data_IF_138990088281
#
_entry.id   IF_138990088281
#
_cell.length_a   1.000
_cell.length_b   1.000
_cell.length_c   1.000
_cell.angle_alpha   90.00
_cell.angle_beta   90.00
_cell.angle_gamma   90.00
#
_symmetry.space_group_name_H-M   'P 1'
#
loop_
_entity.id
_entity.type
_entity.pdbx_description
1 polymer ?
#
# COMPACT_ATOMS: atom_id res chain seq x y z
N UNK A 1 28.36 38.89 17.10
CA UNK A 1 27.69 38.24 18.08
C UNK A 1 26.34 37.69 17.32
N UNK A 2 25.60 37.86 16.58
CA UNK A 2 24.72 37.28 15.62
C UNK A 2 24.83 36.21 14.97
N UNK A 3 25.83 35.88 14.58
CA UNK A 3 26.60 34.44 13.97
C UNK A 3 26.92 33.08 14.84
N UNK A 4 27.19 33.33 16.16
CA UNK A 4 27.62 32.57 17.33
C UNK A 4 26.40 32.15 18.23
N UNK A 5 25.25 33.21 18.05
CA UNK A 5 23.94 32.79 18.91
C UNK A 5 23.02 31.55 17.70
N UNK A 6 23.19 32.24 16.15
CA UNK A 6 22.85 30.90 15.60
C UNK A 6 23.37 29.72 15.37
N UNK A 7 24.73 29.91 15.36
CA UNK A 7 25.58 28.33 15.87
C UNK A 7 25.33 27.37 17.14
N UNK A 8 24.83 28.16 17.48
CA UNK A 8 24.56 28.03 19.18
C UNK A 8 23.30 27.07 19.51
N UNK A 9 22.01 27.45 18.48
CA UNK A 9 20.92 27.36 18.52
C UNK A 9 20.69 26.55 17.50
N UNK A 10 21.13 26.03 16.51
CA UNK A 10 21.11 24.68 15.26
C UNK A 10 21.95 23.66 16.39
N UNK A 11 23.48 24.08 16.85
CA UNK A 11 23.69 22.77 17.76
C UNK A 11 23.15 22.36 18.57
N UNK A 12 22.07 22.95 19.49
CA UNK A 12 21.37 22.95 20.46
C UNK A 12 20.31 21.95 19.94
N UNK A 13 19.44 22.70 18.96
CA UNK A 13 18.37 21.78 17.97
C UNK A 13 18.83 20.14 17.06
N UNK A 14 20.26 20.44 16.89
CA UNK A 14 20.65 19.01 16.44
C UNK A 14 20.70 18.23 18.04
N UNK A 15 20.92 18.60 18.74
CA UNK A 15 21.52 17.14 20.01
C UNK A 15 20.11 17.09 20.30
N UNK A 16 19.09 17.56 20.62
CA UNK A 16 18.37 17.49 21.35
C UNK A 16 17.40 16.18 20.05
N UNK A 17 17.17 16.70 18.92
CA UNK A 17 17.03 16.18 17.33
C UNK A 17 17.78 14.53 17.55
N UNK A 18 19.16 14.72 18.13
CA UNK A 18 19.48 13.66 17.90
C UNK A 18 18.78 12.38 19.42
N UNK A 19 18.48 12.94 20.47
CA UNK A 19 18.15 12.24 21.82
C UNK A 19 17.14 11.49 21.44
N UNK A 20 16.27 12.24 20.72
CA UNK A 20 15.12 11.73 20.05
C UNK A 20 14.73 10.35 19.24
N UNK A 21 16.05 10.78 18.19
CA UNK A 21 16.31 9.02 17.18
C UNK A 21 16.95 8.13 17.70
N UNK A 22 15.69 6.97 17.61
CA UNK A 22 16.99 5.84 17.92
C UNK A 22 15.85 4.64 16.77
N UNK A 23 16.80 3.69 16.46
CA UNK A 23 17.05 2.75 16.11
C UNK A 23 16.62 1.67 16.64
N UNK A 24 15.54 1.17 16.18
CA UNK A 24 15.38 -0.06 16.50
C UNK A 24 14.61 -1.56 16.21
N UNK A 25 15.19 -2.92 16.16
CA UNK A 25 14.89 -3.77 15.78
C UNK A 25 14.27 -4.56 15.69
N UNK A 26 13.00 -5.02 14.81
CA UNK A 26 12.11 -5.33 14.91
C UNK A 26 11.77 -6.31 13.99
N UNK A 27 11.78 -7.95 14.56
CA UNK A 27 12.02 -9.25 13.67
C UNK A 27 13.27 -9.02 12.82
N UNK A 28 13.07 -9.08 11.43
CA UNK A 28 14.18 -9.15 10.58
C UNK A 28 14.66 -8.07 9.84
N UNK A 29 14.40 -6.96 10.58
CA UNK A 29 13.91 -5.70 10.07
C UNK A 29 14.65 -4.11 11.24
N UNK A 30 14.84 -3.12 10.65
CA UNK A 30 14.77 -2.47 11.41
C UNK A 30 14.03 -1.22 11.13
N UNK A 31 13.19 0.08 12.19
CA UNK A 31 12.61 1.25 12.17
C UNK A 31 13.69 2.15 12.78
N UNK A 32 13.56 3.50 12.50
CA UNK A 32 13.59 4.63 12.90
C UNK A 32 12.90 5.12 13.70
N UNK A 33 12.72 5.37 15.09
CA UNK A 33 11.55 5.97 15.86
C UNK A 33 12.25 7.57 16.40
N UNK A 34 11.25 8.62 16.18
CA UNK A 34 11.94 9.51 16.40
C UNK A 34 10.51 10.42 16.88
N UNK A 35 10.89 10.41 18.22
CA UNK A 35 9.79 11.03 19.21
C UNK A 35 8.55 9.50 19.24
N UNK A 36 7.38 10.22 18.96
CA UNK A 36 6.33 8.92 18.55
C UNK A 36 6.25 8.70 17.01
N UNK A 37 6.95 9.14 16.34
CA UNK A 37 6.69 8.85 14.58
C UNK A 37 7.47 7.52 14.71
N UNK A 38 7.22 6.31 13.46
CA UNK A 38 8.54 5.33 13.45
C UNK A 38 8.14 4.94 12.13
N UNK A 39 9.41 5.33 11.62
CA UNK A 39 9.80 5.07 10.23
C UNK A 39 10.48 4.35 9.49
N UNK A 40 10.27 3.39 8.69
CA UNK A 40 10.71 2.17 8.20
C UNK A 40 11.38 2.58 6.67
N UNK A 41 13.01 2.98 6.96
CA UNK A 41 13.86 3.55 6.31
C UNK A 41 14.15 3.27 4.58
N UNK A 42 13.91 1.18 5.06
CA UNK A 42 14.62 0.71 4.27
C UNK A 42 12.56 0.13 2.90
N UNK A 43 11.91 0.24 3.52
CA UNK A 43 10.50 0.34 3.19
C UNK A 43 10.28 1.32 1.92
N UNK A 44 10.72 2.66 2.38
CA UNK A 44 10.59 3.85 2.21
C UNK A 44 11.41 4.18 0.95
N UNK A 45 12.37 3.47 1.24
CA UNK A 45 13.68 3.68 -0.36
C UNK A 45 13.25 2.60 -0.94
N UNK A 46 12.25 1.35 -0.73
CA UNK A 46 12.42 0.49 -1.67
C UNK A 46 10.71 0.99 -2.72
N UNK A 47 10.27 1.68 -2.21
CA UNK A 47 8.62 1.85 -2.42
C UNK A 47 9.20 3.46 -3.58
N UNK A 48 9.92 4.12 -2.99
CA UNK A 48 11.21 5.51 -3.83
C UNK A 48 11.29 5.01 -5.04
N UNK A 49 12.39 4.17 -4.83
CA UNK A 49 13.00 3.35 -6.07
C UNK A 49 11.80 2.75 -6.88
N UNK A 50 10.92 1.92 -7.21
CA UNK A 50 10.08 1.08 -7.53
C UNK A 50 9.15 2.28 -8.02
N UNK A 51 8.59 3.61 -7.52
CA UNK A 51 8.12 4.33 -8.29
C UNK A 51 8.24 5.47 -9.61
N UNK A 52 9.63 5.11 -9.00
CA UNK A 52 10.93 6.03 -10.26
C UNK A 52 11.41 4.94 -11.15
N UNK A 53 11.47 3.82 -10.91
CA UNK A 53 11.48 2.63 -12.18
C UNK A 53 10.44 1.83 -12.88
N UNK A 54 9.34 2.02 -12.16
CA UNK A 54 7.97 1.57 -12.90
C UNK A 54 7.69 2.10 -13.91
N UNK A 55 6.85 0.95 -15.23
CA UNK A 55 6.35 1.58 -16.39
C UNK A 55 4.79 1.02 -15.94
N UNK A 56 4.03 2.10 -16.18
CA UNK A 56 2.81 1.98 -15.70
C UNK A 56 1.64 2.21 -17.20
N UNK A 57 2.52 1.85 -18.25
CA UNK A 57 1.60 2.79 -19.55
C UNK A 57 0.74 1.58 -19.59
N UNK A 58 0.79 0.33 -18.98
CA UNK A 58 -0.04 -0.67 -19.13
C UNK A 58 -1.13 -0.73 -18.39
N UNK A 59 -1.41 -0.11 -17.29
CA UNK A 59 -1.93 -0.07 -15.93
C UNK A 59 -2.77 0.91 -16.15
N UNK A 60 -4.15 1.05 -16.09
CA UNK A 60 -5.07 1.60 -16.20
C UNK A 60 -6.77 1.68 -14.86
N UNK A 61 -6.33 2.49 -14.21
CA UNK A 61 -7.03 3.28 -12.63
C UNK A 61 -8.39 3.58 -13.67
N UNK A 62 -9.57 2.94 -13.07
CA UNK A 62 -10.82 2.40 -13.18
C UNK A 62 -11.37 3.45 -12.56
N UNK A 63 -12.78 4.53 -12.62
CA UNK A 63 -13.29 4.84 -12.02
C UNK A 63 -14.25 3.96 -10.99
N UNK A 64 -14.41 4.38 -10.19
CA UNK A 64 -15.38 3.74 -8.81
C UNK A 64 -16.71 3.60 -9.56
N UNK A 65 -17.26 4.25 -9.88
CA UNK A 65 -18.74 4.22 -11.00
C UNK A 65 -18.62 3.78 -12.39
N UNK A 66 -17.49 2.90 -13.15
CA UNK A 66 -17.48 2.32 -13.97
C UNK A 66 -18.37 1.14 -14.09
N UNK A 67 -18.80 0.34 -14.82
CA UNK A 67 -19.64 -0.82 -15.12
C UNK A 67 -18.61 -2.18 -14.99
N UNK A 68 -17.45 -1.98 -14.92
CA UNK A 68 -16.65 -2.71 -14.29
C UNK A 68 -16.19 -3.03 -12.86
N UNK A 69 -16.06 -1.75 -12.19
CA UNK A 69 -15.91 -1.87 -10.96
C UNK A 69 -17.47 -2.00 -10.34
N UNK A 70 -18.78 -1.59 -10.97
CA UNK A 70 -20.01 -2.35 -10.47
C UNK A 70 -20.13 -3.90 -10.53
N UNK A 71 -19.67 -4.51 -11.77
CA UNK A 71 -19.46 -5.60 -11.70
C UNK A 71 -18.53 -6.67 -10.69
N UNK A 72 -17.26 -5.84 -10.16
CA UNK A 72 -16.62 -6.64 -9.41
C UNK A 72 -17.23 -6.21 -8.40
N UNK A 73 -18.03 -5.35 -7.80
CA UNK A 73 -18.57 -5.34 -6.54
C UNK A 73 -19.73 -6.51 -6.42
N UNK A 74 -20.48 -6.28 -7.26
CA UNK A 74 -21.38 -7.62 -7.50
C UNK A 74 -21.06 -8.74 -7.04
N UNK A 75 -19.72 -9.43 -7.96
CA UNK A 75 -19.34 -10.38 -7.81
C UNK A 75 -18.34 -10.50 -5.68
N UNK A 76 -18.04 -9.70 -5.87
CA UNK A 76 -17.02 -9.95 -4.29
C UNK A 76 -18.33 -10.22 -3.56
N UNK A 77 -19.34 -9.62 -3.37
CA UNK A 77 -20.44 -9.29 -2.76
C UNK A 77 -21.28 -10.49 -2.43
N UNK A 78 -21.31 -11.46 -3.64
CA UNK A 78 -21.60 -12.53 -3.50
C UNK A 78 -21.04 -13.45 -3.02
N UNK A 79 -18.86 -13.42 -3.23
CA UNK A 79 -18.47 -14.10 -2.55
C UNK A 79 -18.42 -14.19 -1.27
N UNK A 80 -18.94 -13.17 -0.57
CA UNK A 80 -18.60 -12.73 0.83
C UNK A 80 -19.94 -12.89 1.36
N UNK A 81 -21.04 -13.38 1.00
CA UNK A 81 -22.34 -13.83 1.18
C UNK A 81 -23.16 -12.90 2.41
N UNK A 82 -22.71 -12.54 3.44
CA UNK A 82 -23.15 -11.60 4.47
C UNK A 82 -22.36 -10.03 4.84
N UNK A 83 -21.72 -9.56 4.07
CA UNK A 83 -21.00 -8.69 3.88
C UNK A 83 -20.99 -7.70 2.49
N UNK A 84 -21.06 -6.64 2.05
CA UNK A 84 -20.98 -5.40 1.36
C UNK A 84 -19.31 -5.02 0.92
N UNK A 85 -19.32 -5.04 0.16
CA UNK A 85 -17.89 -4.46 -0.35
C UNK A 85 -18.33 -2.77 -1.00
N UNK A 86 -17.62 -1.78 -0.67
CA UNK A 86 -17.54 -0.62 -0.72
C UNK A 86 -16.21 -0.29 -1.86
N UNK A 87 -16.21 -0.09 -3.02
CA UNK A 87 -15.10 0.22 -3.93
C UNK A 87 -14.69 1.47 -3.97
N UNK A 88 -13.34 1.30 -3.43
CA UNK A 88 -12.50 2.70 -3.31
C UNK A 88 -11.47 2.31 -4.35
N UNK A 89 -11.30 2.18 -5.44
CA UNK A 89 -10.76 2.00 -6.19
C UNK A 89 -10.10 1.11 -6.91
N UNK A 90 -10.08 0.60 -8.28
CA UNK A 90 -9.23 -0.25 -9.33
C UNK A 90 -8.45 0.07 -10.19
N UNK A 91 -7.76 -1.43 -10.66
CA UNK A 91 -6.86 -1.14 -11.60
C UNK A 91 -6.71 -2.18 -12.60
N UNK A 92 -6.52 -2.28 -13.76
CA UNK A 92 -6.58 -3.26 -14.38
C UNK A 92 -5.22 -3.41 -15.27
N UNK A 93 -4.57 -4.73 -15.88
CA UNK A 93 -3.57 -4.91 -16.76
C UNK A 93 -3.95 -5.67 -17.55
N UNK A 94 -4.34 -5.98 -18.43
CA UNK A 94 -5.43 -7.32 -19.41
C UNK A 94 -6.27 -7.62 -18.63
N UNK A 95 -6.22 -9.10 -18.30
CA UNK A 95 -7.29 -10.13 -17.37
C UNK A 95 -6.67 -9.66 -15.97
N UNK A 96 -5.68 -8.96 -15.48
CA UNK A 96 -5.74 -9.15 -14.53
C UNK A 96 -6.19 -7.85 -13.86
N UNK A 97 -6.68 -7.69 -12.66
CA UNK A 97 -7.58 -6.67 -11.84
C UNK A 97 -7.05 -6.42 -10.64
N UNK A 98 -6.83 -4.78 -9.60
CA UNK A 98 -6.60 -5.35 -8.36
C UNK A 98 -7.56 -3.92 -8.33
N UNK A 99 -8.42 -4.52 -7.14
CA UNK A 99 -9.11 -3.64 -6.10
C UNK A 99 -9.21 -3.38 -4.86
N UNK A 100 -8.93 -2.12 -4.31
CA UNK A 100 -9.42 -1.59 -3.19
C UNK A 100 -10.79 -1.70 -2.64
N UNK A 101 -11.09 -2.38 -1.37
CA UNK A 101 -12.54 -2.27 -1.25
C UNK A 101 -12.36 -2.01 0.47
N UNK A 102 -13.49 -1.23 1.14
CA UNK A 102 -13.71 -1.41 2.16
C UNK A 102 -14.97 -2.23 2.61
N UNK A 103 -15.49 -2.79 3.57
CA UNK A 103 -16.09 -3.85 3.93
C UNK A 103 -16.77 -3.26 5.48
N UNK A 104 -18.39 -3.24 5.54
CA UNK A 104 -19.50 -2.82 6.50
C UNK A 104 -18.70 -3.38 7.40
N UNK A 105 -18.29 -4.74 8.35
CA UNK A 105 -18.42 -5.23 9.10
C UNK A 105 -16.89 -5.88 9.19
N UNK A 106 -15.69 -5.20 8.13
CA UNK A 106 -14.61 -6.34 7.92
C UNK A 106 -13.30 -5.26 7.77
N UNK A 107 -12.55 -5.34 7.91
CA UNK A 107 -11.07 -4.47 7.80
C UNK A 107 -11.20 -4.44 6.02
N UNK A 108 -10.81 -2.83 5.84
CA UNK A 108 -10.79 -2.78 4.70
C UNK A 108 -9.53 -4.10 3.85
N UNK A 109 -9.58 -3.99 2.35
CA UNK A 109 -9.19 -5.22 1.65
C UNK A 109 -8.97 -5.09 0.70
N UNK A 110 -7.19 -5.34 -0.20
CA UNK A 110 -6.98 -5.35 -1.45
C UNK A 110 -7.15 -7.00 -1.89
N UNK A 111 -7.94 -6.75 -2.98
CA UNK A 111 -8.23 -8.11 -3.60
C UNK A 111 -7.84 -8.07 -5.36
N UNK A 112 -6.93 -9.21 -5.50
CA UNK A 112 -6.19 -9.56 -6.71
C UNK A 112 -7.53 -10.44 -7.46
N UNK A 113 -7.75 -10.14 -8.42
CA UNK A 113 -8.92 -11.10 -9.37
C UNK A 113 -8.00 -11.39 -10.48
N UNK A 114 -8.59 -12.52 -11.68
CA UNK A 114 -7.87 -12.66 -12.87
C UNK A 114 -9.26 -12.97 -13.46
N UNK A 115 -9.50 -12.21 -14.46
CA UNK A 115 -10.80 -12.94 -15.59
C UNK A 115 -10.27 -13.96 -16.68
N UNK A 116 -11.09 -15.47 -16.25
CA UNK A 116 -10.65 -16.53 -16.86
C UNK A 116 -11.02 -16.12 -18.97
N UNK A 117 -11.48 -15.28 -19.50
CA UNK A 117 -12.18 -15.19 -20.74
C UNK A 117 -13.48 -15.84 -20.46
N UNK A 118 -13.79 -16.06 -19.52
CA UNK A 118 -15.29 -16.90 -19.96
C UNK A 118 -16.24 -16.30 -19.27
N UNK A 119 -16.33 -15.03 -19.04
CA UNK A 119 -16.93 -13.89 -17.89
C UNK A 119 -17.04 -14.50 -16.33
N UNK A 120 -15.94 -15.06 -16.02
CA UNK A 120 -15.88 -15.74 -14.14
C UNK A 120 -14.40 -14.47 -13.64
N UNK A 121 -15.04 -14.10 -12.51
CA UNK A 121 -13.22 -13.53 -11.57
C UNK A 121 -13.17 -14.62 -11.35
N UNK A 122 -11.79 -14.80 -10.70
CA UNK A 122 -11.22 -15.55 -9.81
C UNK A 122 -10.14 -15.01 -8.96
N UNK A 123 -10.97 -14.72 -7.86
CA UNK A 123 -9.99 -14.15 -6.28
C UNK A 123 -9.15 -14.97 -6.38
N UNK A 124 -7.55 -14.38 -6.81
CA UNK A 124 -6.25 -14.80 -6.63
C UNK A 124 -5.28 -14.75 -5.44
N UNK A 125 -5.85 -13.66 -4.86
CA UNK A 125 -4.93 -13.30 -3.53
C UNK A 125 -6.05 -12.04 -2.92
N UNK A 126 -6.06 -11.91 -1.59
CA UNK A 126 -6.52 -11.06 -1.16
C UNK A 126 -5.71 -10.77 0.40
N UNK A 127 -5.54 -9.13 0.15
CA UNK A 127 -4.46 -8.56 1.37
C UNK A 127 -5.74 -8.10 2.62
N UNK A 128 -5.18 -8.10 3.89
CA UNK A 128 -6.04 -7.30 4.47
C UNK A 128 -5.00 -6.53 5.77
N UNK A 129 -5.68 -5.82 6.70
CA UNK A 129 -4.82 -5.46 7.74
C UNK A 129 -3.67 -4.47 7.34
N UNK A 130 -2.66 -4.26 8.51
CA UNK A 130 -1.76 -3.26 8.43
C UNK A 130 -0.64 -3.58 8.44
N UNK A 131 0.37 -3.56 8.00
CA UNK A 131 2.46 -3.81 8.41
C UNK A 131 2.96 -3.13 9.02
N UNK A 132 1.92 -2.43 9.87
CA UNK A 132 2.79 -1.49 10.76
C UNK A 132 3.78 -2.32 11.83
N UNK A 133 5.01 -1.72 11.78
CA UNK A 133 5.64 -0.63 12.01
C UNK A 133 6.00 -0.55 10.35
N UNK A 134 6.11 -1.36 9.18
CA UNK A 134 6.62 -1.54 8.37
C UNK A 134 6.23 -0.81 7.29
N UNK A 135 6.27 -0.34 5.82
CA UNK A 135 5.91 0.35 5.17
C UNK A 135 4.91 -0.34 4.40
N UNK A 136 3.50 -0.33 4.61
CA UNK A 136 2.75 -1.02 3.78
C UNK A 136 2.74 -1.26 2.41
N UNK A 137 3.03 -0.06 1.98
CA UNK A 137 2.44 -0.48 0.06
C UNK A 137 3.74 -1.78 -0.13
N UNK A 138 5.03 -1.62 0.50
CA UNK A 138 6.07 -2.38 0.04
C UNK A 138 5.60 -3.85 0.77
N UNK A 139 4.84 -3.83 1.48
CA UNK A 139 4.60 -5.30 2.24
C UNK A 139 3.52 -6.01 1.36
N UNK A 140 2.23 -4.95 0.68
CA UNK A 140 1.04 -5.28 -0.43
C UNK A 140 2.02 -6.16 -1.43
N UNK A 141 2.86 -5.32 -1.62
CA UNK A 141 3.94 -5.69 -3.28
C UNK A 141 4.22 -7.08 -3.01
N UNK A 142 5.31 -7.11 -2.10
CA UNK A 142 6.16 -8.45 -1.34
C UNK A 142 4.55 -9.79 -1.41
N UNK A 143 3.80 -9.37 -0.66
CA UNK A 143 2.22 -10.21 -0.45
C UNK A 143 2.07 -10.55 -1.91
N UNK A 144 1.27 -9.53 -2.64
CA UNK A 144 1.01 -10.37 -4.04
C UNK A 144 1.75 -10.87 -5.05
N UNK A 145 3.01 -10.60 -5.28
CA UNK A 145 4.03 -10.82 -5.97
C UNK A 145 4.27 -12.61 -5.05
N UNK A 146 4.48 -13.17 -3.86
CA UNK A 146 4.52 -14.09 -3.31
C UNK A 146 3.15 -14.85 -3.79
N UNK A 147 1.60 -14.70 -3.32
CA UNK A 147 0.37 -15.10 -3.40
C UNK A 147 0.02 -15.38 -5.01
N UNK A 148 0.71 -14.58 -5.61
CA UNK A 148 0.03 -14.58 -6.96
C UNK A 148 1.21 -14.28 -8.43
N UNK A 149 1.73 -15.20 -8.40
CA UNK A 149 3.11 -14.88 -8.96
C UNK A 149 2.88 -15.03 -10.67
N UNK A 150 1.80 -15.71 -10.85
CA UNK A 150 1.12 -15.11 -12.32
C UNK A 150 1.07 -13.71 -12.42
N UNK A 151 0.94 -12.93 -11.52
CA UNK A 151 0.00 -11.20 -11.81
C UNK A 151 1.52 -10.48 -12.30
N UNK A 152 0.67 -9.82 -13.67
CA UNK A 152 1.95 -8.69 -13.94
C UNK A 152 2.38 -7.99 -13.30
N UNK A 153 3.62 -8.01 -12.96
CA UNK A 153 4.74 -7.19 -12.20
C UNK A 153 4.52 -5.48 -12.36
N UNK A 154 3.72 -5.25 -13.60
CA UNK A 154 3.03 -3.66 -13.52
C UNK A 154 2.26 -3.15 -12.87
N UNK A 155 1.16 -3.98 -12.83
CA UNK A 155 -0.44 -3.81 -11.78
C UNK A 155 -0.13 -3.70 -10.97
N UNK A 156 0.85 -5.02 -10.14
CA UNK A 156 1.50 -4.23 -8.52
C UNK A 156 2.20 -3.42 -8.37
N UNK A 157 3.27 -3.07 -9.02
CA UNK A 157 4.23 -1.97 -8.67
C UNK A 157 3.37 -0.51 -8.89
N UNK A 158 2.10 -0.58 -9.90
CA UNK A 158 1.89 0.99 -10.54
C UNK A 158 0.62 0.85 -9.53
N UNK A 159 -0.32 0.33 -9.09
CA UNK A 159 -1.10 0.31 -7.71
C UNK A 159 -0.60 0.82 -6.98
N UNK A 160 -1.32 2.27 -6.67
CA UNK A 160 -1.24 2.92 -5.23
C UNK A 160 -2.32 2.90 -4.03
N UNK A 161 -2.41 2.69 -2.92
CA UNK A 161 -3.48 2.23 -2.11
C UNK A 161 -3.74 3.81 -2.17
N UNK A 162 -5.70 3.90 -1.75
CA UNK A 162 -6.28 5.33 -1.97
C UNK A 162 -6.66 5.79 -0.41
N UNK A 163 -6.74 4.49 0.15
CA UNK A 163 -7.14 4.72 1.99
C UNK A 163 -6.57 4.02 2.96
N UNK A 164 -6.76 4.08 3.93
CA UNK A 164 -6.29 3.84 5.42
C UNK A 164 -6.80 2.71 5.54
N UNK A 165 -5.89 1.58 6.07
CA UNK A 165 -4.51 1.36 6.51
C UNK A 165 -3.49 1.65 5.39
N UNK A 166 -3.92 1.41 4.33
CA UNK A 166 -3.21 1.14 2.81
C UNK A 166 -2.30 2.16 2.58
N UNK A 167 -2.60 3.34 2.44
CA UNK A 167 -2.09 4.63 2.39
C UNK A 167 -1.32 5.36 3.25
N UNK A 168 -0.82 4.77 4.35
CA UNK A 168 -0.84 5.94 5.61
C UNK A 168 1.11 5.58 5.79
N UNK A 169 1.40 6.51 4.72
CA UNK A 169 2.93 6.84 5.24
C UNK A 169 2.82 7.72 6.35
N UNK A 170 2.71 6.87 7.46
CA UNK A 170 3.13 7.23 8.70
C UNK A 170 2.84 8.89 9.10
N UNK A 171 1.29 8.62 9.49
CA UNK A 171 0.88 10.21 9.45
C UNK A 171 1.68 10.34 11.33
#
# INVERSE_FOLDING_TARGET
>A
MRRNILAAFIGLASLVAFAFCFIEKVDDGFIIVVGQHVVDPIGEMHVAVTRISRDCTRVLRRPTNSPLVESLKKFIDGETADEKSIPRAAWTSGDWILIESDFVNREPAIILLRHDGKSQYLVTATYGGTAAPFNDVQAIHEYFRKSAPAAPAQLLYCYEPVGAPFNSAFE
#
